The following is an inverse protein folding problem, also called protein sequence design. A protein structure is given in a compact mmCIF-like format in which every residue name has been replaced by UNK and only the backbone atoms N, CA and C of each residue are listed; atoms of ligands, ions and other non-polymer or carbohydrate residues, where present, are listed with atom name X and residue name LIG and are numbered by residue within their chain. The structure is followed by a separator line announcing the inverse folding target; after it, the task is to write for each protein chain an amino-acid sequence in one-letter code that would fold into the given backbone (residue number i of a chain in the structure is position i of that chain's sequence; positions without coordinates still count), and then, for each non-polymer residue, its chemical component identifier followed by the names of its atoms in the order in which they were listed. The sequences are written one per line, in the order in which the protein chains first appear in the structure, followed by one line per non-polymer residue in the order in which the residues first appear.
data_IF_904924076067
#
_entry.id   IF_904924076067
#
_cell.length_a   1.000
_cell.length_b   1.000
_cell.length_c   1.000
_cell.angle_alpha   90.00
_cell.angle_beta   90.00
_cell.angle_gamma   90.00
#
_symmetry.space_group_name_H-M   'P 1'
#
loop_
_entity.id
_entity.type
_entity.pdbx_description
1 polymer ?
#
# COMPACT_ATOMS: atom_id res chain seq x y z
N UNK A 1 -62.36 7.94 -0.32
CA UNK A 1 -64.17 7.77 -1.38
C UNK A 1 -63.12 7.13 -2.65
N UNK A 2 -64.56 6.87 -3.28
CA UNK A 2 -63.94 5.73 -4.26
C UNK A 2 -63.34 6.30 -5.70
N UNK A 3 -63.09 7.88 -5.53
CA UNK A 3 -62.06 8.52 -6.42
C UNK A 3 -61.08 8.14 -6.03
N UNK A 4 -60.50 8.07 -4.73
CA UNK A 4 -59.08 7.96 -4.47
C UNK A 4 -58.68 5.96 -5.04
N UNK A 5 -59.39 5.82 -4.58
CA UNK A 5 -59.35 3.87 -4.47
C UNK A 5 -58.99 3.72 -6.15
N UNK A 6 -59.63 4.74 -7.00
CA UNK A 6 -59.35 4.80 -8.99
C UNK A 6 -58.01 4.98 -8.70
N UNK A 7 -57.97 6.74 -8.21
CA UNK A 7 -56.36 7.14 -8.30
C UNK A 7 -55.08 6.53 -8.10
N UNK A 8 -55.55 5.74 -7.03
CA UNK A 8 -54.15 4.81 -6.68
C UNK A 8 -54.41 3.55 -7.16
N UNK A 9 -55.06 2.90 -7.74
CA UNK A 9 -55.35 1.96 -8.60
C UNK A 9 -54.51 1.94 -10.11
N UNK A 10 -54.77 3.43 -10.62
CA UNK A 10 -53.98 4.24 -11.85
C UNK A 10 -52.40 4.64 -11.60
N UNK A 11 -52.25 5.01 -10.41
CA UNK A 11 -50.89 5.22 -9.96
C UNK A 11 -50.12 4.05 -10.20
N UNK A 12 -50.52 3.02 -9.39
CA UNK A 12 -50.23 1.83 -9.43
C UNK A 12 -50.16 1.20 -10.78
N UNK A 13 -50.58 0.70 -11.34
CA UNK A 13 -50.77 0.76 -12.42
C UNK A 13 -49.27 1.13 -13.97
N UNK A 14 -49.19 2.69 -13.52
CA UNK A 14 -48.29 3.62 -13.69
C UNK A 14 -47.14 3.30 -13.22
N UNK A 15 -46.95 3.29 -11.98
CA UNK A 15 -45.71 2.50 -11.40
C UNK A 15 -45.11 1.36 -11.99
N UNK A 16 -46.21 0.19 -11.96
CA UNK A 16 -45.55 -0.58 -12.41
C UNK A 16 -45.30 -1.03 -13.76
N UNK A 17 -45.67 -0.06 -14.90
CA UNK A 17 -45.41 -0.35 -16.29
C UNK A 17 -44.28 0.28 -16.17
N UNK A 18 -44.13 1.79 -15.35
CA UNK A 18 -42.66 2.66 -15.38
C UNK A 18 -41.16 1.46 -14.92
N UNK A 19 -41.63 0.65 -13.82
CA UNK A 19 -40.62 -0.33 -12.99
C UNK A 19 -40.55 -1.29 -14.17
N UNK A 20 -41.51 -2.02 -14.91
CA UNK A 20 -41.41 -2.93 -16.28
C UNK A 20 -40.43 -2.20 -16.95
N UNK A 21 -40.39 -0.91 -17.36
CA UNK A 21 -39.53 -0.21 -18.45
C UNK A 21 -38.57 0.26 -18.55
N UNK A 22 -38.08 0.21 -17.04
CA UNK A 22 -36.93 0.70 -16.58
C UNK A 22 -35.85 -0.97 -16.30
N UNK A 23 -36.26 -1.78 -15.87
CA UNK A 23 -35.87 -3.10 -15.25
C UNK A 23 -34.96 -3.32 -17.21
N UNK A 24 -35.85 -3.45 -18.09
CA UNK A 24 -35.09 -4.04 -19.24
C UNK A 24 -34.32 -3.42 -19.67
N UNK A 25 -34.17 -2.02 -19.88
CA UNK A 25 -32.34 -1.54 -19.98
C UNK A 25 -31.57 -2.02 -18.96
N UNK A 26 -31.73 -1.47 -17.57
CA UNK A 26 -30.55 -2.36 -16.73
C UNK A 26 -30.59 -3.78 -16.92
N UNK A 27 -31.07 -4.27 -16.82
CA UNK A 27 -30.61 -5.61 -17.36
C UNK A 27 -30.11 -5.81 -18.53
N UNK A 28 -30.31 -5.35 -19.93
CA UNK A 28 -29.39 -4.97 -21.10
C UNK A 28 -27.90 -4.28 -20.59
N UNK A 29 -27.92 -3.78 -19.58
CA UNK A 29 -26.70 -3.09 -18.81
C UNK A 29 -25.94 -3.44 -18.30
N UNK A 30 -26.69 -4.94 -17.51
CA UNK A 30 -25.71 -5.88 -16.72
C UNK A 30 -24.91 -6.86 -17.47
N UNK A 31 -26.24 -7.08 -18.62
CA UNK A 31 -25.45 -8.39 -19.84
C UNK A 31 -24.31 -7.64 -20.51
N UNK A 32 -24.01 -6.38 -20.52
CA UNK A 32 -22.85 -5.77 -21.54
C UNK A 32 -21.72 -5.76 -20.97
N UNK A 33 -21.70 -5.42 -19.54
CA UNK A 33 -20.91 -5.20 -18.84
C UNK A 33 -20.22 -6.72 -18.47
N UNK A 34 -20.94 -7.93 -18.61
CA UNK A 34 -20.43 -9.43 -18.24
C UNK A 34 -20.37 -9.54 -16.76
N UNK A 35 -20.77 -8.72 -16.07
CA UNK A 35 -21.36 -8.92 -14.74
C UNK A 35 -21.87 -10.64 -14.20
N UNK A 36 -20.84 -11.01 -13.34
CA UNK A 36 -20.87 -12.27 -12.60
C UNK A 36 -22.64 -12.63 -12.65
N UNK A 37 -22.92 -14.00 -13.01
CA UNK A 37 -24.42 -14.50 -12.59
C UNK A 37 -24.83 -13.79 -11.17
N UNK A 38 -24.47 -14.31 -10.62
CA UNK A 38 -25.07 -14.32 -9.07
C UNK A 38 -24.82 -12.91 -8.85
N UNK A 39 -23.78 -12.24 -8.94
CA UNK A 39 -23.95 -10.74 -8.62
C UNK A 39 -25.24 -10.00 -9.47
N UNK A 40 -25.14 -10.00 -11.02
CA UNK A 40 -26.45 -9.83 -11.32
C UNK A 40 -27.59 -10.14 -11.11
N UNK A 41 -27.96 -11.43 -10.46
CA UNK A 41 -29.30 -11.83 -9.89
C UNK A 41 -29.36 -10.86 -8.29
N UNK A 42 -28.49 -10.71 -7.97
CA UNK A 42 -28.70 -9.87 -6.53
C UNK A 42 -28.67 -8.84 -6.77
N UNK A 43 -28.21 -8.02 -7.68
CA UNK A 43 -28.16 -6.60 -7.85
C UNK A 43 -30.07 -6.36 -8.84
N UNK A 44 -29.97 -6.77 -9.63
CA UNK A 44 -32.22 -7.38 -9.82
C UNK A 44 -32.72 -7.10 -8.86
N UNK A 45 -32.88 -7.89 -7.95
CA UNK A 45 -33.65 -8.15 -6.93
C UNK A 45 -33.38 -6.78 -6.16
N UNK A 46 -32.58 -6.79 -5.67
CA UNK A 46 -32.23 -5.11 -4.75
C UNK A 46 -32.85 -4.06 -5.70
N UNK A 47 -32.59 -3.81 -6.94
CA UNK A 47 -32.97 -2.51 -7.38
C UNK A 47 -34.17 -2.90 -7.61
N UNK A 48 -35.37 -4.07 -7.86
CA UNK A 48 -36.86 -4.32 -7.73
C UNK A 48 -37.24 -4.05 -6.32
N UNK A 49 -36.52 -4.49 -5.86
CA UNK A 49 -36.99 -4.26 -4.39
C UNK A 49 -36.88 -2.57 -3.85
N UNK A 50 -35.85 -2.12 -4.29
CA UNK A 50 -36.10 -0.45 -3.86
C UNK A 50 -37.14 0.39 -4.93
N UNK A 51 -37.66 -0.21 -6.32
CA UNK A 51 -38.35 0.61 -6.97
C UNK A 51 -39.80 -0.03 -6.62
N UNK A 52 -39.87 -0.63 -6.11
CA UNK A 52 -41.33 -1.45 -5.48
C UNK A 52 -41.58 -0.57 -4.36
N UNK A 53 -41.02 -0.73 -3.33
CA UNK A 53 -41.04 0.13 -2.28
C UNK A 53 -41.32 1.55 -2.51
N UNK A 54 -40.40 2.39 -3.95
CA UNK A 54 -41.01 3.54 -3.71
C UNK A 54 -42.98 3.95 -4.56
N UNK A 55 -42.62 2.78 -5.40
CA UNK A 55 -44.26 2.65 -5.86
C UNK A 55 -45.17 2.70 -4.76
N UNK A 56 -44.70 1.65 -3.41
CA UNK A 56 -46.08 1.61 -2.62
C UNK A 56 -46.18 2.91 -1.72
N UNK A 57 -45.09 3.68 -1.66
CA UNK A 57 -44.88 5.39 -1.08
C UNK A 57 -45.95 5.79 -1.68
N UNK A 58 -45.57 6.29 -3.03
CA UNK A 58 -46.24 6.63 -4.26
C UNK A 58 -48.05 6.69 -3.64
N UNK A 59 -48.51 4.93 -3.68
CA UNK A 59 -49.81 4.91 -3.95
C UNK A 59 -50.17 5.02 -2.73
N UNK A 60 -49.64 4.75 -1.51
CA UNK A 60 -49.96 5.21 0.17
C UNK A 60 -50.26 6.50 -0.07
N UNK A 61 -49.47 7.64 -0.56
CA UNK A 61 -49.51 9.05 -0.20
C UNK A 61 -50.85 9.46 -1.31
N UNK A 62 -51.26 8.88 -2.58
CA UNK A 62 -51.72 9.15 -3.24
C UNK A 62 -53.43 8.62 -2.84
N UNK A 63 -53.48 8.11 -1.43
CA UNK A 63 -54.22 7.50 -0.41
C UNK A 63 -54.70 8.52 0.41
N UNK A 64 -53.81 9.15 0.76
CA UNK A 64 -53.96 10.08 1.86
C UNK A 64 -53.34 9.18 3.40
N UNK A 65 -52.44 8.08 3.36
CA UNK A 65 -51.64 7.36 4.24
C UNK A 65 -50.40 8.71 4.47
N UNK A 66 -50.10 9.23 5.43
CA UNK A 66 -49.40 9.71 5.98
C UNK A 66 -47.76 8.91 5.78
N UNK A 67 -47.20 9.66 4.64
CA UNK A 67 -45.47 8.27 4.44
C UNK A 67 -44.82 9.00 5.31
N UNK A 68 -44.47 10.03 5.90
CA UNK A 68 -43.48 10.58 6.83
C UNK A 68 -42.64 9.54 7.74
N UNK A 69 -43.47 8.69 8.60
CA UNK A 69 -43.12 7.47 9.36
C UNK A 69 -41.86 7.09 8.59
N UNK A 70 -42.87 6.35 7.44
CA UNK A 70 -41.90 5.15 6.39
C UNK A 70 -40.97 5.68 5.62
N UNK A 71 -40.70 7.13 5.37
CA UNK A 71 -39.63 7.69 4.85
C UNK A 71 -38.69 7.84 6.32
N UNK A 72 -39.45 8.28 7.34
CA UNK A 72 -38.39 8.18 8.42
C UNK A 72 -37.25 6.50 8.88
N UNK A 73 -38.36 5.79 8.57
CA UNK A 73 -37.85 4.00 8.96
C UNK A 73 -37.17 4.24 7.63
N UNK A 74 -37.14 4.26 6.63
CA UNK A 74 -36.14 3.78 5.19
C UNK A 74 -35.08 4.91 5.66
N UNK A 75 -34.74 6.13 5.36
CA UNK A 75 -33.70 6.85 6.20
C UNK A 75 -33.23 6.22 7.44
N UNK A 76 -33.56 5.47 8.51
CA UNK A 76 -32.90 4.91 9.33
C UNK A 76 -32.03 3.63 8.40
N UNK A 77 -32.83 3.07 7.66
CA UNK A 77 -32.01 1.84 7.33
C UNK A 77 -30.92 2.27 6.17
N UNK A 78 -31.38 3.15 5.46
CA UNK A 78 -30.61 3.95 4.09
C UNK A 78 -29.02 4.39 5.34
N UNK A 79 -29.40 4.89 6.36
CA UNK A 79 -28.17 4.77 7.12
C UNK A 79 -27.51 3.79 7.73
N UNK A 80 -28.08 2.70 7.90
CA UNK A 80 -27.30 1.41 7.91
C UNK A 80 -26.70 0.79 6.95
N UNK A 81 -27.28 0.70 6.07
CA UNK A 81 -26.87 -0.19 5.00
C UNK A 81 -25.66 1.03 4.32
N UNK A 82 -25.35 2.53 4.59
CA UNK A 82 -24.14 3.16 4.19
C UNK A 82 -23.17 3.05 5.18
N UNK A 83 -23.71 2.64 6.27
CA UNK A 83 -22.43 2.85 7.26
C UNK A 83 -21.91 0.91 7.48
N UNK A 84 -22.63 0.22 6.68
CA UNK A 84 -22.26 -1.09 6.19
C UNK A 84 -21.49 -1.21 4.91
N UNK A 85 -21.50 -0.23 4.14
CA UNK A 85 -20.82 -0.58 2.85
C UNK A 85 -19.53 0.91 2.65
N UNK A 86 -19.63 1.57 3.47
CA UNK A 86 -18.71 2.44 4.24
C UNK A 86 -17.11 2.03 3.66
N UNK A 87 -16.49 0.90 3.85
CA UNK A 87 -15.27 0.73 3.71
C UNK A 87 -15.18 0.38 2.64
N UNK A 88 -16.12 -0.49 1.34
CA UNK A 88 -16.16 -0.70 0.57
C UNK A 88 -15.99 0.59 -0.87
N UNK A 89 -16.75 1.57 -0.38
CA UNK A 89 -16.87 2.90 -1.10
C UNK A 89 -15.77 3.65 -0.75
N UNK A 90 -15.13 3.52 0.35
CA UNK A 90 -13.63 4.18 1.10
C UNK A 90 -12.30 3.75 0.05
N UNK A 91 -12.68 2.72 -0.06
CA UNK A 91 -11.18 1.65 -0.63
C UNK A 91 -11.87 2.00 -2.11
N UNK A 92 -12.71 2.40 -2.99
CA UNK A 92 -12.88 2.73 -3.98
C UNK A 92 -12.29 4.02 -4.31
N UNK A 93 -12.85 4.87 -3.53
CA UNK A 93 -13.00 6.42 -3.17
C UNK A 93 -10.90 6.73 -3.04
N UNK A 94 -10.38 5.66 -2.49
CA UNK A 94 -8.82 5.62 -2.40
C UNK A 94 -8.41 4.80 -3.92
N UNK A 95 -8.65 3.67 -4.70
CA UNK A 95 -8.18 3.41 -5.07
C UNK A 95 -8.25 4.56 -6.87
N UNK A 96 -9.74 5.10 -7.19
CA UNK A 96 -9.39 6.23 -8.33
C UNK A 96 -8.52 7.25 -7.78
N UNK A 97 -8.44 7.92 -5.98
CA UNK A 97 -6.95 8.66 -6.01
C UNK A 97 -5.89 8.63 -6.19
N UNK A 98 -5.69 7.02 -5.76
CA UNK A 98 -4.05 6.21 -6.54
C UNK A 98 -4.18 6.37 -7.87
N UNK A 99 -5.07 6.30 -8.66
CA UNK A 99 -4.86 6.07 -10.10
C UNK A 99 -4.78 7.25 -10.79
N UNK A 100 -5.25 9.16 -9.81
CA UNK A 100 -5.43 9.48 -10.47
C UNK A 100 -3.81 10.62 -10.22
N UNK A 101 -3.27 10.35 -8.65
CA UNK A 101 -2.29 11.04 -8.00
C UNK A 101 -0.89 10.41 -8.44
N UNK A 102 -1.14 9.03 -8.85
CA UNK A 102 -0.09 8.41 -8.51
C UNK A 102 1.34 8.19 -8.11
N UNK A 103 0.87 8.23 -6.61
CA UNK A 103 2.35 8.15 -5.78
C UNK A 103 3.14 7.23 -6.37
N UNK A 104 2.75 5.66 -6.94
CA UNK A 104 3.45 4.96 -7.38
C UNK A 104 2.66 4.12 -8.54
N UNK A 105 3.52 3.47 -9.18
CA UNK A 105 2.60 2.88 -10.50
C UNK A 105 2.98 1.68 -10.57
N UNK A 106 2.37 0.58 -11.25
CA UNK A 106 2.46 -0.94 -11.75
C UNK A 106 3.93 -1.17 -12.03
N UNK A 107 4.91 -1.95 -11.55
CA UNK A 107 6.19 -2.26 -11.66
C UNK A 107 6.87 -1.47 -10.90
N UNK A 108 6.92 -0.47 -9.93
CA UNK A 108 7.05 0.56 -8.85
C UNK A 108 7.45 -0.56 -7.26
N UNK A 109 8.64 -0.56 -6.92
CA UNK A 109 8.64 -1.03 -5.53
C UNK A 109 8.54 -0.51 -4.79
N UNK A 110 7.47 -0.59 -3.33
CA UNK A 110 7.12 0.09 -2.57
C UNK A 110 6.97 -0.56 -1.51
N UNK A 111 6.84 0.04 0.13
CA UNK A 111 6.89 0.04 1.51
C UNK A 111 5.31 0.95 1.41
N UNK A 112 4.35 -0.01 2.05
CA UNK A 112 3.24 0.77 2.16
C UNK A 112 2.33 0.07 3.17
N UNK A 113 1.62 -0.08 3.94
CA UNK A 113 0.50 -1.02 4.79
C UNK A 113 1.52 -1.66 5.44
N UNK A 114 2.51 -1.52 6.08
CA UNK A 114 3.31 -2.43 6.83
C UNK A 114 3.90 -3.32 5.53
N UNK A 115 3.57 -3.35 4.32
CA UNK A 115 4.24 -4.88 3.42
C UNK A 115 5.76 -4.05 2.48
N UNK A 116 5.84 -4.83 1.81
CA UNK A 116 7.14 -4.20 1.08
C UNK A 116 7.26 -5.27 -0.41
N UNK A 117 6.98 -4.94 -1.64
CA UNK A 117 7.37 -5.63 -2.57
C UNK A 117 6.55 -4.86 -3.53
N UNK A 118 6.87 -5.12 -4.73
CA UNK A 118 6.31 -4.70 -6.04
C UNK A 118 4.94 -4.73 -6.70
N UNK A 119 4.51 -3.41 -6.95
CA UNK A 119 3.34 -2.94 -7.55
C UNK A 119 3.27 -3.59 -8.59
N UNK A 120 1.94 -4.81 -8.25
CA UNK A 120 1.79 -5.66 -9.50
C UNK A 120 0.24 -5.01 -10.63
N UNK A 121 -0.81 -4.69 -9.88
CA UNK A 121 -1.49 -3.80 -10.43
C UNK A 121 -2.38 -2.97 -9.38
N UNK A 122 -3.14 -1.91 -9.68
CA UNK A 122 -3.96 -1.14 -8.57
C UNK A 122 -5.55 -1.43 -9.19
N UNK A 123 -6.08 -2.42 -8.82
CA UNK A 123 -7.95 -2.74 -8.71
C UNK A 123 -8.88 -1.70 -8.04
N UNK A 124 -9.78 -1.28 -8.37
CA UNK A 124 -10.51 -0.59 -7.74
C UNK A 124 -10.84 -0.60 -6.10
N UNK A 125 -10.77 -1.90 -5.69
CA UNK A 125 -10.98 -1.94 -3.96
C UNK A 125 -9.49 -1.95 -3.42
N UNK A 126 -8.26 -2.84 -4.34
CA UNK A 126 -7.86 -3.41 -3.70
C UNK A 126 -6.58 -2.97 -4.88
N UNK A 127 -5.40 -2.60 -4.08
CA UNK A 127 -3.62 -3.28 -5.10
C UNK A 127 -2.88 -4.47 -4.27
N UNK A 128 -2.49 -4.98 -5.90
CA UNK A 128 -1.84 -6.18 -5.46
C UNK A 128 -0.55 -6.14 -5.95
N UNK A 129 0.49 -6.23 -4.64
CA UNK A 129 1.78 -6.19 -4.25
C UNK A 129 2.28 -7.85 -4.34
N UNK A 130 3.49 -7.85 -5.18
CA UNK A 130 4.86 -9.21 -5.16
C UNK A 130 5.65 -8.88 -4.29
N UNK A 131 5.85 -9.78 -3.23
CA UNK A 131 6.88 -9.59 -2.37
C UNK A 131 7.84 -10.24 -2.88
N UNK A 132 9.30 -9.98 -2.21
CA UNK A 132 10.82 -10.52 -2.97
C UNK A 132 10.45 -11.96 -2.94
N UNK A 133 10.09 -12.84 -2.10
CA UNK A 133 9.25 -13.96 -1.48
C UNK A 133 8.54 -14.77 -3.10
N UNK A 134 8.06 -13.76 -3.68
CA UNK A 134 7.13 -14.25 -4.62
C UNK A 134 5.82 -14.53 -4.39
N UNK A 135 4.93 -13.81 -3.15
CA UNK A 135 3.84 -13.93 -2.76
C UNK A 135 2.81 -12.62 -2.91
N UNK A 136 1.77 -13.10 -3.47
CA UNK A 136 0.63 -12.15 -3.80
C UNK A 136 0.25 -11.45 -2.48
N UNK A 137 -0.05 -10.29 -2.68
CA UNK A 137 -0.19 -9.60 -1.18
C UNK A 137 -1.61 -8.64 -2.37
N UNK A 138 -2.79 -8.98 -1.71
CA UNK A 138 -3.80 -8.13 -1.96
C UNK A 138 -3.93 -6.96 -0.95
N UNK A 139 -3.86 -5.98 -0.74
CA UNK A 139 -3.86 -4.39 0.00
C UNK A 139 -5.06 -3.78 -0.08
N UNK A 140 -5.91 -3.61 0.87
CA UNK A 140 -7.01 -2.34 0.59
C UNK A 140 -6.29 -1.06 -0.18
N UNK A 141 -6.60 -0.14 -0.77
CA UNK A 141 -6.87 0.62 -1.14
C UNK A 141 -7.00 2.44 0.19
N UNK A 142 -8.01 1.65 0.87
CA UNK A 142 -7.93 2.75 1.98
C UNK A 142 -6.60 2.46 2.75
N UNK A 143 -6.29 1.35 3.43
CA UNK A 143 -4.84 1.48 4.48
C UNK A 143 -3.56 1.69 3.58
N UNK A 144 -3.57 1.28 1.83
CA UNK A 144 -2.38 2.46 1.71
C UNK A 144 -2.30 3.58 1.30
N UNK A 145 -3.64 4.41 1.10
CA UNK A 145 -3.72 5.35 0.66
C UNK A 145 -3.55 6.32 2.35
N UNK A 146 -4.27 5.80 3.37
CA UNK A 146 -4.53 6.09 4.64
C UNK A 146 -2.73 6.20 5.22
N UNK A 147 -1.92 5.37 5.15
CA UNK A 147 -0.48 5.47 5.33
C UNK A 147 0.42 6.17 4.93
N UNK A 148 1.52 5.86 5.38
CA UNK A 148 2.45 6.74 5.07
C UNK A 148 3.02 5.22 3.62
N UNK A 149 3.97 5.72 2.16
CA UNK A 149 4.12 5.23 1.12
C UNK A 149 5.36 5.49 1.01
N UNK A 150 6.39 4.49 0.87
CA UNK A 150 8.11 4.81 0.32
C UNK A 150 7.89 4.22 -0.63
N UNK A 151 7.94 5.14 -2.16
CA UNK A 151 8.25 4.50 -3.32
C UNK A 151 9.69 4.22 -3.58
N UNK A 152 10.49 3.52 -2.98
CA UNK A 152 12.05 3.10 -4.04
C UNK A 152 12.34 2.77 -5.56
N UNK A 153 11.41 3.19 -6.39
CA UNK A 153 11.28 3.42 -7.89
C UNK A 153 11.60 4.64 -8.14
N UNK A 154 10.42 5.32 -8.10
CA UNK A 154 10.61 6.98 -8.17
C UNK A 154 11.50 7.73 -8.45
N UNK A 155 12.92 7.67 -7.79
CA UNK A 155 13.80 8.31 -7.98
C UNK A 155 14.94 6.68 -8.91
N UNK A 156 15.61 7.58 -9.77
CA UNK A 156 16.66 6.82 -10.93
C UNK A 156 17.91 6.17 -9.54
N UNK A 157 18.08 7.02 -8.76
CA UNK A 157 19.43 6.54 -8.20
C UNK A 157 18.91 6.46 -6.70
N UNK A 158 19.83 5.56 -5.56
CA UNK A 158 19.53 5.78 -4.71
C UNK A 158 20.90 5.68 -3.60
N UNK A 159 20.68 5.62 -2.61
CA UNK A 159 21.66 6.00 -1.77
C UNK A 159 21.83 4.21 -0.72
N UNK A 160 23.24 3.87 -1.17
CA UNK A 160 23.42 2.85 -0.43
C UNK A 160 24.07 2.78 1.10
N UNK A 161 23.26 2.72 2.22
CA UNK A 161 24.14 3.34 3.48
C UNK A 161 24.60 1.75 4.26
N UNK A 162 26.07 1.69 4.44
CA UNK A 162 26.44 0.51 5.36
C UNK A 162 27.14 1.31 6.37
N UNK A 163 26.64 0.46 8.04
CA UNK A 163 27.70 0.82 8.94
C UNK A 163 28.46 -0.58 9.41
N UNK A 164 29.81 -0.19 9.66
CA UNK A 164 30.68 -1.58 9.39
C UNK A 164 31.25 -0.96 10.89
N UNK A 165 32.12 -2.04 11.71
CA UNK A 165 32.90 -1.63 12.84
C UNK A 165 34.04 -2.69 12.36
N UNK A 166 35.16 -1.43 13.35
CA UNK A 166 36.39 -2.11 13.72
C UNK A 166 36.95 -2.03 15.22
N UNK A 167 38.02 -3.01 15.10
CA UNK A 167 38.37 -3.13 16.62
C UNK A 167 39.50 -1.71 16.76
N UNK A 168 39.50 -1.26 18.37
CA UNK A 168 40.54 -0.59 18.75
C UNK A 168 41.62 0.00 18.30
N UNK A 169 41.81 -1.44 18.23
CA UNK A 169 43.55 -1.54 17.74
C UNK A 169 44.05 -1.11 16.12
N UNK A 170 42.96 -0.69 16.09
CA UNK A 170 43.37 -0.03 14.03
C UNK A 170 43.19 1.53 14.15
N UNK A 171 44.64 2.30 13.05
CA UNK A 171 44.32 3.59 13.29
C UNK A 171 42.69 3.70 12.35
N UNK A 172 42.65 4.85 12.79
CA UNK A 172 42.15 5.42 11.75
C UNK A 172 42.05 5.59 10.43
N UNK A 173 43.03 6.39 9.95
CA UNK A 173 43.40 6.78 8.51
C UNK A 173 43.87 4.69 7.96
N UNK A 174 44.07 4.02 8.32
CA UNK A 174 44.41 3.09 7.87
C UNK A 174 42.92 1.90 7.98
N UNK A 175 41.77 2.22 8.64
CA UNK A 175 40.59 1.59 8.37
C UNK A 175 39.81 2.51 7.22
N UNK A 176 39.67 4.31 6.98
CA UNK A 176 39.43 4.56 6.26
C UNK A 176 40.15 4.61 4.83
N UNK A 177 41.22 4.43 4.67
CA UNK A 177 41.84 3.80 3.57
C UNK A 177 41.28 2.45 2.98
N UNK A 178 41.43 1.46 3.89
CA UNK A 178 40.73 0.08 3.56
C UNK A 178 39.14 0.26 2.60
N UNK A 179 38.64 1.07 3.68
CA UNK A 179 37.13 1.28 3.48
C UNK A 179 36.83 2.14 1.71
N UNK A 180 37.88 3.26 1.26
CA UNK A 180 37.88 3.96 -0.03
C UNK A 180 38.35 3.10 -0.78
N UNK A 181 39.06 1.86 -0.46
CA UNK A 181 39.73 0.87 -1.11
C UNK A 181 38.65 -0.12 -2.02
N UNK A 182 38.09 -0.11 -0.58
CA UNK A 182 36.52 -1.18 -0.88
C UNK A 182 35.43 -0.84 -1.75
N UNK A 183 35.39 0.71 -1.54
CA UNK A 183 34.46 1.59 -2.49
C UNK A 183 34.90 1.37 -3.89
N UNK A 184 35.98 1.83 -4.48
CA UNK A 184 36.55 1.87 -5.33
C UNK A 184 36.66 0.64 -6.30
N UNK A 185 36.09 -0.73 -5.61
CA UNK A 185 36.54 -1.86 -5.98
C UNK A 185 35.28 -2.36 -6.31
N UNK A 186 34.24 -1.47 -5.60
CA UNK A 186 32.59 -2.05 -6.08
C UNK A 186 32.19 -1.73 -7.21
N UNK A 187 31.67 -2.43 -7.86
CA UNK A 187 31.31 -1.94 -9.11
C UNK A 187 29.46 -1.18 -9.43
N UNK A 188 29.42 -0.81 -10.13
CA UNK A 188 27.78 0.35 -10.40
C UNK A 188 27.98 1.22 -8.99
N UNK A 189 29.03 1.78 -8.39
CA UNK A 189 28.68 2.85 -7.44
C UNK A 189 29.04 4.23 -8.13
N UNK A 190 28.68 4.91 -7.76
CA UNK A 190 28.04 6.16 -8.63
C UNK A 190 29.25 7.68 -7.65
N UNK A 191 30.22 8.53 -8.71
CA UNK A 191 31.20 9.10 -8.25
C UNK A 191 30.50 10.14 -7.58
N UNK A 192 29.24 10.74 -8.63
CA UNK A 192 28.58 12.23 -8.03
C UNK A 192 27.16 11.39 -7.48
N UNK A 193 26.68 11.95 -6.56
CA UNK A 193 27.52 12.73 -5.57
C UNK A 193 29.14 11.47 -5.17
N UNK A 194 29.78 12.29 -4.16
CA UNK A 194 30.66 11.53 -3.86
C UNK A 194 30.33 10.36 -2.71
N UNK A 195 31.13 9.44 -2.47
CA UNK A 195 31.04 8.64 -1.88
C UNK A 195 31.79 9.46 -0.10
N UNK A 196 30.63 8.81 0.75
CA UNK A 196 30.88 9.22 1.81
C UNK A 196 31.33 8.10 3.15
N UNK A 197 32.61 8.32 3.85
CA UNK A 197 33.09 7.37 4.85
C UNK A 197 33.72 8.73 5.74
N UNK A 198 33.50 7.80 6.79
CA UNK A 198 33.70 8.58 8.13
C UNK A 198 33.57 7.86 9.44
N UNK A 199 33.91 7.95 10.21
CA UNK A 199 33.90 7.56 11.51
C UNK A 199 32.51 8.34 11.89
N UNK A 200 31.70 7.03 12.72
CA UNK A 200 30.20 7.22 13.10
C UNK A 200 30.38 7.33 14.48
N UNK A 201 30.59 7.04 15.51
CA UNK A 201 30.19 6.31 16.90
C UNK A 201 31.50 5.33 17.61
N UNK A 202 31.69 5.43 19.14
CA UNK A 202 32.12 4.42 19.60
C UNK A 202 31.92 4.06 20.48
N UNK A 203 31.21 2.33 20.11
CA UNK A 203 30.75 1.24 20.74
C UNK A 203 31.17 0.73 21.99
N UNK A 204 31.08 -0.44 22.08
CA UNK A 204 31.51 -1.05 24.07
C UNK A 204 32.86 -1.48 23.73
N UNK A 205 32.95 -2.25 22.13
CA UNK A 205 34.15 -2.96 22.32
C UNK A 205 34.30 -2.52 20.44
N UNK A 206 34.08 -1.19 19.62
CA UNK A 206 34.52 -1.52 18.67
C UNK A 206 34.03 0.14 18.37
N UNK A 207 35.00 0.25 17.29
CA UNK A 207 34.78 2.00 16.29
C UNK A 207 33.76 1.56 15.19
N UNK A 208 32.33 2.69 15.12
CA UNK A 208 31.83 2.79 13.89
C UNK A 208 32.38 3.93 13.26
N UNK A 209 32.01 3.05 11.22
CA UNK A 209 32.05 3.83 10.43
C UNK A 209 30.88 3.78 9.93
N UNK A 210 30.58 4.76 9.23
CA UNK A 210 29.18 4.96 8.00
C UNK A 210 29.96 4.95 6.98
N UNK A 211 29.21 4.45 5.91
CA UNK A 211 29.67 4.26 4.62
C UNK A 211 28.36 4.75 3.63
N UNK A 212 28.05 5.35 3.22
CA UNK A 212 27.39 5.95 2.19
C UNK A 212 27.61 6.39 0.62
N UNK A 213 27.26 5.21 -0.14
CA UNK A 213 27.61 5.46 -1.96
C UNK A 213 26.29 5.51 -2.32
N UNK A 214 26.56 5.87 -3.67
CA UNK A 214 25.20 5.80 -4.71
C UNK A 214 24.95 5.02 -5.65
N UNK A 215 24.25 4.77 -6.05
CA UNK A 215 23.96 3.56 -7.17
C UNK A 215 22.90 4.07 -7.87
N UNK A 216 22.64 3.19 -9.26
CA UNK A 216 20.79 3.44 -10.10
C UNK A 216 20.40 2.55 -9.08
N UNK A 217 18.62 2.21 -8.88
CA UNK A 217 18.21 2.05 -8.42
C UNK A 217 17.82 0.44 -8.29
N UNK A 218 18.13 -0.04 -10.00
CA UNK A 218 18.38 -1.27 -10.21
C UNK A 218 19.68 -2.14 -9.73
N UNK A 219 20.27 -1.64 -9.43
CA UNK A 219 21.48 -2.52 -8.88
C UNK A 219 21.97 -1.82 -7.48
N UNK A 220 20.93 -1.51 -6.44
CA UNK A 220 21.00 -1.17 -5.26
C UNK A 220 21.55 -2.04 -4.40
N UNK A 221 20.61 -3.27 -4.85
CA UNK A 221 21.29 -4.98 -4.12
C UNK A 221 22.49 -5.71 -3.92
N UNK A 222 22.90 -5.37 -5.24
CA UNK A 222 24.33 -5.56 -6.13
C UNK A 222 25.22 -4.98 -5.43
N UNK A 223 24.72 -3.84 -5.76
CA UNK A 223 26.46 -2.73 -4.39
C UNK A 223 26.12 -2.77 -3.30
N UNK A 224 24.94 -3.42 -2.71
CA UNK A 224 25.00 -3.43 -1.03
C UNK A 224 25.79 -4.35 -0.91
N UNK A 225 25.83 -6.03 -1.95
CA UNK A 225 26.36 -7.05 -1.05
C UNK A 225 27.70 -6.62 -1.37
N UNK A 226 27.97 -6.54 -2.84
CA UNK A 226 29.47 -6.48 -3.56
C UNK A 226 30.26 -5.28 -2.16
N UNK A 227 30.00 -4.36 -1.97
CA UNK A 227 30.28 -3.21 -1.02
C UNK A 227 30.44 -4.05 0.40
N UNK A 228 29.43 -5.10 1.19
CA UNK A 228 30.38 -5.96 2.30
C UNK A 228 30.68 -6.99 1.90
N UNK A 229 31.35 -7.55 0.45
CA UNK A 229 32.30 -8.64 0.40
C UNK A 229 33.18 -7.62 0.05
N UNK A 230 33.50 -6.60 -0.57
CA UNK A 230 34.87 -5.78 -0.65
C UNK A 230 35.30 -5.16 0.12
N UNK A 231 34.41 -4.68 1.56
CA UNK A 231 35.21 -3.99 2.67
C UNK A 231 35.66 -5.18 3.58
N UNK A 232 35.03 -6.60 3.40
CA UNK A 232 36.02 -7.65 4.17
C UNK A 232 37.51 -8.17 3.53
N UNK A 233 37.36 -7.94 2.09
CA UNK A 233 38.48 -8.21 1.54
C UNK A 233 39.68 -6.82 1.66
N UNK A 234 39.17 -5.64 1.55
CA UNK A 234 40.09 -4.57 2.15
C UNK A 234 40.42 -4.80 3.57
N UNK A 235 39.89 -4.89 4.15
CA UNK A 235 40.27 -5.43 6.11
C UNK A 235 41.40 -6.11 5.84
N UNK A 236 41.05 -7.14 4.96
CA UNK A 236 42.39 -8.43 5.02
C UNK A 236 43.50 -7.63 4.67
N UNK A 237 43.33 -6.90 3.58
CA UNK A 237 44.53 -6.72 2.88
C UNK A 237 45.33 -5.42 3.47
N UNK A 238 44.39 -4.44 4.13
CA UNK A 238 45.40 -3.47 5.26
C UNK A 238 45.41 -4.03 6.60
N UNK A 239 45.48 -5.28 6.96
CA UNK A 239 45.85 -5.97 8.52
C UNK A 239 44.27 -5.42 9.36
N UNK A 240 42.98 -4.66 8.87
CA UNK A 240 42.59 -4.45 9.55
C UNK A 240 41.67 -5.15 10.97
N UNK A 241 42.04 -5.45 11.52
CA UNK A 241 41.37 -6.40 12.70
C UNK A 241 39.78 -5.83 13.21
N UNK A 242 39.06 -6.84 12.92
CA UNK A 242 37.40 -7.07 13.40
C UNK A 242 37.12 -6.35 15.16
N UNK A 243 36.18 -6.33 14.78
CA UNK A 243 36.06 -6.11 16.54
C UNK A 243 35.63 -6.58 17.05
N UNK A 244 36.06 -7.36 18.29
CA UNK A 244 35.69 -8.79 19.27
C UNK A 244 35.99 -7.74 20.96
N UNK A 245 35.11 -8.55 21.52
CA UNK A 245 34.40 -8.13 23.00
C UNK A 245 36.15 -8.69 23.80
N UNK A 246 36.25 -8.08 24.44
CA UNK A 246 37.62 -8.14 25.02
C UNK A 246 37.49 -7.72 26.69
N UNK A 247 37.66 -8.57 27.77
CA UNK A 247 37.74 -8.19 28.99
C UNK A 247 39.47 -8.26 29.52
N UNK A 248 39.98 -7.52 30.23
CA UNK A 248 41.20 -7.03 31.60
C UNK A 248 40.81 -7.93 32.32
N UNK A 249 41.38 -9.11 32.62
CA UNK A 249 41.68 -9.99 33.98
C UNK A 249 42.86 -8.83 34.91
N UNK A 250 42.45 -9.07 35.66
CA UNK A 250 43.78 -8.28 36.81
C UNK A 250 43.58 -9.44 37.59
N UNK A 251 44.86 -10.35 37.63
CA UNK A 251 45.31 -11.44 39.16
C UNK A 251 45.97 -10.20 40.09
N UNK A 252 45.54 -10.73 40.48
CA UNK A 252 46.03 -9.62 42.08
C UNK A 252 47.11 -11.13 42.56
N UNK A 253 48.38 -11.15 42.95
CA UNK A 253 48.96 -12.05 43.68
C UNK A 253 48.58 -11.53 44.87
N UNK A 254 48.43 -12.96 45.96
CA UNK A 254 48.51 -12.83 47.53
C UNK A 254 49.72 -12.76 47.91
N UNK A 255 50.10 -11.75 48.47
CA UNK A 255 51.42 -11.94 50.08
C UNK A 255 51.36 -12.95 50.67
#
# INVERSE_FOLDING_TARGET
TVGNIISALVIFLVCHAVIKALMGPIERLLDKLNVDLTLRGFLRTVIRVVLNFVAVCIVAESIGIPIASLLAVLGMLGLAVSLSVQGALSNLSNGIMLLITKPFKAGDYIAAAGIEGTVKEISMLCTKIITVDNKDIFVPNSEIAGGKITNFSSEPVRRVDIVIRAGYNNDIATVKKALTEAVAATDNTLNDPAPFIRLSGYKEYAVEYTIRVWAQGSDYWNVYFDLLENISKAYAANGVKGAVPGMNIYMQEDK
#
